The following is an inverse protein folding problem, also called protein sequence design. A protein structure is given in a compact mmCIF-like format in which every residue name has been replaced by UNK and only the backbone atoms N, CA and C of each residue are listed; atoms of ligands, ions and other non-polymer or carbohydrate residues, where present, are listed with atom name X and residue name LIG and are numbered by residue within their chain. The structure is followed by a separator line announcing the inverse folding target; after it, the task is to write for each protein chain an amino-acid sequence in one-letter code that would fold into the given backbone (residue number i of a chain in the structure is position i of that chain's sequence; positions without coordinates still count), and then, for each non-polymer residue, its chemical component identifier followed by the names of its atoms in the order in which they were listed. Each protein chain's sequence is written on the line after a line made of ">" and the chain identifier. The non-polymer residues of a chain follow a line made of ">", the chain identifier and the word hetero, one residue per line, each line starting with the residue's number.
data_IF_701302150869
#
_entry.id   IF_701302150869
#
_cell.length_a   1.000
_cell.length_b   1.000
_cell.length_c   1.000
_cell.angle_alpha   90.00
_cell.angle_beta   90.00
_cell.angle_gamma   90.00
#
_symmetry.space_group_name_H-M   'P 1'
#
loop_
_entity.id
_entity.type
_entity.pdbx_description
1 polymer ?
#
# COMPACT_ATOMS: atom_id res chain seq x y z
N UNK A 1 -17.63 19.59 -21.54
CA UNK A 1 -16.20 20.22 -21.81
C UNK A 1 -16.26 18.71 -21.87
N UNK A 2 -15.41 18.67 -23.23
CA UNK A 2 -14.43 17.55 -23.58
C UNK A 2 -13.32 17.45 -22.34
N UNK A 3 -13.51 16.10 -21.52
CA UNK A 3 -12.24 16.09 -20.83
C UNK A 3 -11.22 15.56 -21.92
N UNK A 4 -10.10 16.18 -21.80
CA UNK A 4 -9.08 15.54 -22.54
C UNK A 4 -8.88 14.36 -22.65
N UNK A 5 -8.98 12.86 -23.54
CA UNK A 5 -9.15 11.75 -23.66
C UNK A 5 -7.85 11.80 -22.75
N UNK A 6 -7.38 10.41 -21.64
CA UNK A 6 -6.67 9.94 -21.17
C UNK A 6 -5.75 9.42 -22.09
N UNK A 7 -4.69 9.88 -22.60
CA UNK A 7 -3.88 9.49 -23.62
C UNK A 7 -2.79 8.42 -23.08
N UNK A 8 -2.43 6.75 -22.80
CA UNK A 8 -2.30 6.05 -22.17
C UNK A 8 -1.09 6.01 -23.08
N UNK A 9 -1.15 6.01 -24.27
CA UNK A 9 0.09 5.61 -24.94
C UNK A 9 1.26 6.88 -24.74
N UNK A 10 1.12 8.15 -24.54
CA UNK A 10 1.48 9.49 -24.14
C UNK A 10 2.09 9.10 -22.89
N UNK A 11 1.27 8.71 -21.44
CA UNK A 11 1.65 8.41 -20.08
C UNK A 11 2.59 7.42 -20.05
N UNK A 12 2.49 6.22 -21.03
CA UNK A 12 3.46 5.27 -20.91
C UNK A 12 4.84 5.64 -21.40
N UNK A 13 4.88 6.44 -22.43
CA UNK A 13 6.06 7.17 -22.93
C UNK A 13 6.72 7.82 -22.66
N UNK A 14 6.32 8.77 -21.32
CA UNK A 14 6.57 9.56 -20.40
C UNK A 14 7.16 8.85 -19.06
N UNK A 15 6.35 7.52 -18.93
CA UNK A 15 6.95 6.76 -17.54
C UNK A 15 8.33 6.12 -17.79
N UNK A 16 8.40 5.86 -19.23
CA UNK A 16 9.45 5.17 -19.80
C UNK A 16 11.11 5.94 -19.97
N UNK A 17 10.64 7.66 -20.57
CA UNK A 17 11.31 8.55 -20.27
C UNK A 17 11.89 8.19 -18.69
N UNK A 18 11.15 8.80 -17.69
CA UNK A 18 11.40 8.54 -16.67
C UNK A 18 12.48 7.80 -16.21
N UNK A 19 11.79 6.50 -16.24
CA UNK A 19 13.06 4.86 -16.04
C UNK A 19 12.60 4.98 -14.83
N UNK A 20 13.57 4.04 -14.53
CA UNK A 20 13.77 3.52 -12.96
C UNK A 20 14.51 4.02 -12.42
N UNK A 21 13.89 5.80 -11.78
CA UNK A 21 14.15 6.46 -10.81
C UNK A 21 13.25 6.53 -10.18
N UNK A 22 13.75 7.30 -9.11
CA UNK A 22 13.14 8.05 -8.15
C UNK A 22 13.42 8.70 -7.01
N UNK A 23 12.54 9.94 -7.05
CA UNK A 23 13.07 10.87 -6.02
C UNK A 23 12.09 11.86 -6.23
N UNK A 24 11.86 13.06 -5.20
CA UNK A 24 10.44 13.62 -4.94
C UNK A 24 10.25 14.25 -6.15
N UNK A 25 11.50 14.88 -7.47
CA UNK A 25 10.65 14.82 -8.51
C UNK A 25 9.76 14.33 -9.76
N UNK A 26 10.54 12.85 -9.41
CA UNK A 26 9.71 11.52 -10.10
C UNK A 26 8.46 11.92 -9.27
N UNK A 27 8.17 12.05 -8.38
CA UNK A 27 6.86 11.91 -7.41
C UNK A 27 5.43 12.93 -8.26
N UNK A 28 6.02 14.03 -8.20
CA UNK A 28 6.08 15.25 -8.57
C UNK A 28 5.38 15.20 -10.02
N UNK A 29 6.43 14.78 -10.62
CA UNK A 29 6.23 14.58 -12.44
C UNK A 29 5.03 13.78 -12.42
N UNK A 30 5.21 12.43 -11.93
CA UNK A 30 4.45 11.46 -12.06
C UNK A 30 2.91 11.84 -11.36
N UNK A 31 2.90 12.27 -10.96
CA UNK A 31 1.67 12.99 -10.33
C UNK A 31 1.01 13.85 -11.16
N UNK A 32 2.04 15.09 -11.65
CA UNK A 32 0.88 15.46 -12.81
C UNK A 32 0.73 14.80 -14.00
N UNK A 33 1.17 13.72 -14.12
CA UNK A 33 0.76 13.04 -15.62
C UNK A 33 -0.87 12.70 -15.78
N UNK A 34 -1.16 11.91 -14.22
CA UNK A 34 -2.61 11.32 -13.80
C UNK A 34 -3.30 12.64 -13.71
N UNK A 35 -2.59 13.55 -13.17
CA UNK A 35 -3.72 14.66 -12.42
C UNK A 35 -5.27 15.23 -13.03
N UNK A 36 -5.10 15.34 -14.26
CA UNK A 36 -6.19 15.85 -15.02
C UNK A 36 -7.24 15.04 -15.24
N UNK A 37 -6.47 13.95 -15.44
CA UNK A 37 -7.33 12.21 -15.81
C UNK A 37 -7.63 11.81 -14.58
N UNK A 38 -7.60 12.01 -13.07
CA UNK A 38 -7.66 11.17 -12.34
C UNK A 38 -9.03 12.16 -11.46
N UNK A 39 -8.71 13.69 -11.77
CA UNK A 39 -9.71 14.70 -11.49
C UNK A 39 -11.17 14.60 -12.49
N UNK A 40 -10.73 13.37 -13.57
CA UNK A 40 -12.04 13.55 -14.63
C UNK A 40 -12.99 12.21 -14.26
N UNK A 41 -12.58 11.23 -13.20
CA UNK A 41 -12.99 10.22 -13.13
C UNK A 41 -14.60 9.85 -12.63
N UNK A 42 -15.72 8.94 -12.53
CA UNK A 42 -16.84 9.15 -12.17
C UNK A 42 -16.92 9.40 -10.95
N UNK A 43 -15.85 8.88 -9.79
CA UNK A 43 -15.73 8.99 -8.62
C UNK A 43 -14.79 9.74 -8.26
N UNK A 44 -14.45 11.11 -8.66
CA UNK A 44 -13.63 11.43 -8.01
C UNK A 44 -13.44 12.53 -6.86
N UNK A 45 -15.14 12.89 -7.07
CA UNK A 45 -15.79 13.29 -5.78
C UNK A 45 -16.47 12.56 -5.00
N UNK A 46 -16.55 11.40 -4.90
CA UNK A 46 -17.00 10.48 -3.67
C UNK A 46 -16.58 10.73 -2.08
N UNK A 47 -17.75 10.65 -1.51
CA UNK A 47 -17.75 11.65 -0.26
C UNK A 47 -16.61 10.75 0.62
N UNK A 48 -15.84 11.78 1.76
CA UNK A 48 -14.77 11.06 2.42
C UNK A 48 -15.04 11.80 4.00
N UNK A 49 -15.18 10.69 4.64
CA UNK A 49 -15.20 11.09 6.56
C UNK A 49 -13.26 10.82 6.60
N UNK A 50 -12.72 12.24 7.11
CA UNK A 50 -11.42 12.42 6.89
C UNK A 50 -11.25 12.69 8.26
N UNK A 51 -9.87 12.10 8.64
CA UNK A 51 -9.11 12.58 10.14
C UNK A 51 -9.68 11.70 11.63
N UNK A 52 -10.28 10.69 11.47
CA UNK A 52 -10.64 9.82 12.22
C UNK A 52 -9.55 9.04 13.15
N UNK A 53 -9.30 9.48 14.22
CA UNK A 53 -8.56 8.93 15.47
C UNK A 53 -8.20 7.77 15.96
N UNK A 54 -7.34 7.29 14.96
CA UNK A 54 -7.06 5.67 15.46
C UNK A 54 -6.37 5.38 16.99
N UNK A 55 -5.31 6.43 17.32
CA UNK A 55 -4.50 6.08 18.26
C UNK A 55 -4.22 7.69 18.86
N UNK A 56 -2.98 7.41 19.73
CA UNK A 56 -2.56 8.73 20.37
C UNK A 56 -1.44 10.10 19.93
N UNK A 57 -0.96 9.04 18.98
CA UNK A 57 -0.20 10.56 18.14
C UNK A 57 -1.08 10.93 17.17
N UNK A 58 -0.52 12.60 16.70
CA UNK A 58 -0.95 13.03 15.87
C UNK A 58 -1.23 12.99 14.38
N UNK A 59 -0.17 11.69 14.11
CA UNK A 59 -0.27 11.40 12.83
C UNK A 59 -1.41 9.64 12.76
N UNK A 60 -1.63 9.45 14.12
CA UNK A 60 -2.87 8.41 14.30
C UNK A 60 -3.78 8.70 14.06
N UNK A 61 -4.20 8.63 12.20
CA UNK A 61 -5.51 9.09 11.73
C UNK A 61 -5.91 7.91 10.29
N UNK A 62 -7.00 7.96 10.72
CA UNK A 62 -7.36 7.24 9.34
C UNK A 62 -8.55 8.42 8.37
N UNK A 63 -9.17 8.40 7.42
CA UNK A 63 -9.94 8.70 6.39
C UNK A 63 -10.79 7.55 5.84
N UNK A 64 -11.84 7.08 6.10
CA UNK A 64 -12.99 6.56 5.25
C UNK A 64 -13.72 6.83 4.18
N UNK A 65 -13.41 6.33 3.38
CA UNK A 65 -14.45 5.91 1.92
C UNK A 65 -15.54 5.26 2.09
N UNK A 66 -17.03 5.93 1.91
CA UNK A 66 -17.65 4.35 2.27
C UNK A 66 -18.43 4.25 1.34
N UNK A 67 -18.99 2.78 0.94
CA UNK A 67 -19.06 1.77 -0.01
C UNK A 67 -20.78 2.19 -0.37
N UNK A 68 -21.29 1.95 -1.55
CA UNK A 68 -22.75 2.45 -1.55
C UNK A 68 -23.63 1.05 -1.07
N UNK A 69 -23.05 0.36 -0.51
CA UNK A 69 -23.72 -1.32 0.07
C UNK A 69 -23.66 -1.25 1.45
N UNK A 70 -24.63 -2.17 2.03
CA UNK A 70 -24.00 -2.52 3.82
C UNK A 70 -23.08 -3.88 3.81
N UNK A 71 -22.00 -4.11 4.57
CA UNK A 71 -21.40 -5.16 4.58
C UNK A 71 -20.88 -5.46 3.67
N UNK A 72 -20.50 -4.32 3.20
CA UNK A 72 -19.20 -3.82 2.22
C UNK A 72 -17.22 -4.67 2.59
N UNK A 73 -16.77 -5.20 2.20
CA UNK A 73 -15.44 -5.48 2.35
C UNK A 73 -14.47 -4.60 2.52
N UNK A 74 -13.56 -4.48 3.78
CA UNK A 74 -12.89 -3.36 3.83
C UNK A 74 -11.48 -3.43 2.78
N UNK A 75 -11.33 -2.32 2.54
CA UNK A 75 -9.75 -1.93 1.88
C UNK A 75 -8.88 -1.05 3.00
N UNK A 76 -8.04 -1.88 3.64
CA UNK A 76 -7.17 -0.68 3.85
C UNK A 76 -5.91 -0.45 3.52
N UNK A 77 -5.65 0.63 3.16
CA UNK A 77 -4.17 1.22 2.11
C UNK A 77 -3.23 1.69 3.38
N UNK A 78 -2.23 1.51 3.40
CA UNK A 78 -1.20 1.84 3.87
C UNK A 78 -0.27 3.20 2.99
N UNK A 79 -0.07 3.86 2.61
CA UNK A 79 1.02 4.99 1.99
C UNK A 79 2.52 5.03 1.59
N UNK A 80 3.29 5.09 0.52
CA UNK A 80 4.43 4.94 0.71
C UNK A 80 5.18 6.34 1.30
N UNK A 81 6.52 6.57 1.25
CA UNK A 81 6.82 8.13 1.50
C UNK A 81 8.77 7.47 2.51
N UNK A 82 8.59 6.22 2.23
CA UNK A 82 10.06 6.04 2.54
C UNK A 82 10.39 5.68 4.03
N UNK A 83 9.38 5.87 4.58
CA UNK A 83 8.89 5.94 6.41
C UNK A 83 9.58 7.16 6.91
N UNK A 84 10.26 8.70 6.30
CA UNK A 84 10.17 9.55 6.71
C UNK A 84 8.93 10.79 6.44
N UNK A 85 7.66 10.55 5.71
CA UNK A 85 7.41 11.12 4.79
C UNK A 85 5.90 10.91 4.25
N UNK A 86 5.10 11.45 3.20
CA UNK A 86 4.28 10.45 2.90
C UNK A 86 3.06 11.10 3.72
N UNK A 87 1.63 10.99 3.14
CA UNK A 87 0.34 10.96 4.00
C UNK A 87 -1.27 10.38 3.16
N UNK A 88 -1.47 9.81 3.91
CA UNK A 88 -2.99 9.42 3.38
C UNK A 88 -3.70 10.68 2.68
N UNK A 89 -3.97 11.77 3.06
CA UNK A 89 -4.04 12.42 1.98
C UNK A 89 -2.63 13.85 1.42
N UNK A 90 -2.11 13.60 1.32
CA UNK A 90 -0.73 14.36 1.17
C UNK A 90 -1.08 15.65 -0.25
N UNK A 91 -2.24 15.20 -0.98
CA UNK A 91 -2.08 16.01 -2.29
C UNK A 91 -3.68 15.84 -2.24
N UNK A 92 -5.10 16.74 -2.76
CA UNK A 92 -6.37 16.73 -2.56
C UNK A 92 -6.77 15.59 -3.70
N UNK A 93 -6.14 14.80 -4.59
CA UNK A 93 -6.19 13.86 -5.36
C UNK A 93 -5.43 12.41 -4.87
N UNK A 94 -4.48 12.22 -4.16
CA UNK A 94 -3.65 11.15 -4.14
C UNK A 94 -3.01 11.31 -2.84
N UNK A 95 -3.13 10.45 -1.93
CA UNK A 95 -4.16 8.75 -2.46
C UNK A 95 -5.69 8.65 -2.22
N UNK A 96 -5.97 10.20 -1.81
CA UNK A 96 -7.70 10.10 -2.19
C UNK A 96 -8.26 9.13 -2.93
N UNK A 97 -7.71 9.26 -4.71
CA UNK A 97 -8.08 8.21 -5.45
C UNK A 97 -8.40 6.88 -5.15
N UNK A 98 -7.06 6.37 -4.56
CA UNK A 98 -7.36 4.54 -3.81
C UNK A 98 -8.48 4.60 -3.44
N UNK A 99 -8.57 5.50 -2.39
CA UNK A 99 -10.03 5.30 -1.60
C UNK A 99 -11.31 5.18 -2.58
N UNK A 100 -11.25 6.08 -3.20
CA UNK A 100 -12.65 6.42 -4.18
C UNK A 100 -12.62 5.32 -5.04
N UNK A 101 -11.17 4.94 -5.64
CA UNK A 101 -11.40 4.04 -6.91
C UNK A 101 -12.27 2.77 -6.19
N UNK A 102 -11.97 2.08 -4.83
CA UNK A 102 -12.08 0.99 -3.91
C UNK A 102 -13.30 0.68 -3.69
N UNK A 103 -13.57 2.45 -3.17
CA UNK A 103 -15.53 2.71 -2.59
C UNK A 103 -16.29 2.85 -3.80
N UNK A 104 -16.34 3.10 -5.09
CA UNK A 104 -16.76 2.93 -6.38
C UNK A 104 -16.68 1.45 -6.54
N UNK A 105 -16.43 0.47 -5.91
CA UNK A 105 -16.17 -0.83 -6.56
C UNK A 105 -16.25 -1.23 -5.03
N UNK A 106 -16.97 -1.27 -4.36
CA UNK A 106 -18.16 -1.58 -3.55
C UNK A 106 -17.36 -1.47 -1.45
N UNK A 107 -15.94 -1.36 -1.46
CA UNK A 107 -15.46 -1.69 -0.72
C UNK A 107 -15.66 -0.29 0.12
N UNK A 108 -15.79 -0.80 1.41
CA UNK A 108 -15.19 0.77 2.77
C UNK A 108 -14.14 0.49 3.01
N UNK A 109 -13.68 2.14 1.90
CA UNK A 109 -11.91 1.90 2.28
C UNK A 109 -11.51 2.82 3.21
N UNK A 110 -10.68 2.67 3.72
CA UNK A 110 -9.79 3.26 4.93
C UNK A 110 -8.33 3.72 4.53
N UNK A 111 -7.65 4.78 4.68
CA UNK A 111 -6.44 5.46 4.04
C UNK A 111 -6.12 5.52 5.36
N UNK A 112 -4.56 5.18 5.83
CA UNK A 112 -4.51 5.35 7.45
C UNK A 112 -2.90 6.08 7.00
N UNK A 113 -2.96 7.25 8.25
CA UNK A 113 -1.23 7.62 8.22
C UNK A 113 -1.14 6.91 9.41
N UNK A 114 0.33 6.82 9.74
CA UNK A 114 1.24 6.12 10.60
C UNK A 114 2.18 6.82 11.04
N UNK A 115 3.23 6.78 12.16
CA UNK A 115 4.22 7.09 12.49
C UNK A 115 5.06 7.36 11.91
N UNK A 116 5.84 8.35 11.48
CA UNK A 116 7.44 8.33 11.00
C UNK A 116 9.10 8.34 11.78
N UNK A 117 9.68 8.23 11.08
CA UNK A 117 11.18 8.36 11.35
C UNK A 117 11.27 9.55 11.23
N UNK A 118 12.43 10.05 11.70
CA UNK A 118 12.97 9.69 13.28
C UNK A 118 12.13 9.50 14.52
N UNK A 119 11.07 10.33 14.27
CA UNK A 119 10.34 10.12 16.00
C UNK A 119 9.68 8.78 16.27
N UNK A 120 9.47 8.11 15.31
CA UNK A 120 8.91 7.03 15.48
C UNK A 120 9.84 5.73 14.60
N UNK A 121 10.25 4.89 15.46
CA UNK A 121 11.46 3.85 14.65
C UNK A 121 10.69 2.42 14.41
N UNK A 122 11.21 1.45 14.14
CA UNK A 122 10.83 0.10 14.49
C UNK A 122 10.71 -0.63 16.06
N UNK A 123 9.63 -1.25 16.32
CA UNK A 123 8.63 -1.72 15.69
C UNK A 123 7.10 -0.30 14.94
N UNK A 124 7.53 1.05 15.18
CA UNK A 124 5.88 1.65 15.40
C UNK A 124 5.11 1.16 14.19
N UNK A 125 5.70 0.90 13.12
CA UNK A 125 4.56 0.46 11.94
C UNK A 125 4.00 -0.77 11.81
N UNK A 126 4.56 -1.70 12.52
CA UNK A 126 3.88 -2.66 13.10
C UNK A 126 2.78 -2.68 14.49
N UNK A 127 3.22 -1.97 15.19
CA UNK A 127 1.89 -1.47 16.27
C UNK A 127 0.88 -0.21 15.29
N UNK A 128 1.08 0.47 14.83
CA UNK A 128 0.33 1.46 14.02
C UNK A 128 -0.47 0.75 13.08
N UNK A 129 -0.26 -0.47 12.22
CA UNK A 129 -1.23 -1.18 11.55
C UNK A 129 -2.07 -2.38 12.31
N UNK A 130 -1.35 -2.74 13.61
CA UNK A 130 -2.34 -3.53 14.68
C UNK A 130 -3.65 -2.29 15.15
N UNK A 131 -3.15 -1.69 15.40
CA UNK A 131 -3.41 -0.29 16.63
C UNK A 131 -4.90 0.17 15.13
N UNK A 132 -4.49 0.32 13.96
CA UNK A 132 -5.51 0.75 12.71
C UNK A 132 -6.38 -0.53 12.61
N UNK A 133 -6.19 -1.86 12.88
CA UNK A 133 -7.27 -2.76 12.17
C UNK A 133 -7.82 -3.11 13.87
N UNK A 134 -7.23 -3.09 14.97
CA UNK A 134 -8.68 -2.89 16.38
C UNK A 134 -9.26 -1.72 15.92
N UNK A 135 -8.85 -0.30 15.73
CA UNK A 135 -10.26 0.51 15.37
C UNK A 135 -11.02 0.03 14.15
N UNK A 136 -10.91 -0.43 12.90
CA UNK A 136 -11.55 -1.33 11.98
C UNK A 136 -12.38 -1.87 12.75
N UNK A 137 -11.90 -2.75 13.57
CA UNK A 137 -12.64 -3.72 14.09
C UNK A 137 -13.84 -3.65 14.98
N UNK A 138 -13.40 -1.92 15.86
CA UNK A 138 -14.75 -1.21 16.71
C UNK A 138 -15.22 -0.59 15.48
N UNK A 139 -15.29 0.23 14.65
CA UNK A 139 -15.94 1.23 14.08
C UNK A 139 -16.02 0.66 12.34
N UNK A 140 -15.26 0.29 11.67
CA UNK A 140 -16.31 0.41 10.70
C UNK A 140 -17.34 -0.23 10.26
N UNK A 141 -18.35 -0.96 10.89
CA UNK A 141 -19.66 -1.26 10.81
C UNK A 141 -20.27 0.13 10.68
N UNK A 142 -20.35 1.09 11.38
CA UNK A 142 -20.70 2.35 11.78
C UNK A 142 -20.60 2.95 10.10
N UNK A 143 -19.93 2.69 9.39
CA UNK A 143 -19.60 3.13 7.69
C UNK A 143 -20.29 1.97 6.92
N UNK A 144 -20.56 1.20 7.33
CA UNK A 144 -20.99 -0.02 6.45
C UNK A 144 -20.07 -1.11 6.12
N UNK A 145 -19.12 -1.11 6.91
CA UNK A 145 -18.01 -2.20 6.40
C UNK A 145 -18.09 -3.52 7.27
N UNK A 146 -18.05 -4.58 7.39
CA UNK A 146 -17.28 -5.99 7.07
C UNK A 146 -15.97 -5.89 8.08
N UNK A 147 -15.87 -6.04 9.49
CA UNK A 147 -14.47 -6.11 9.71
C UNK A 147 -14.03 -7.06 9.71
N UNK A 148 -14.77 -8.59 9.34
CA UNK A 148 -14.37 -10.09 9.23
C UNK A 148 -13.85 -10.04 7.73
N UNK A 149 -13.81 -9.05 6.80
CA UNK A 149 -13.32 -9.20 5.39
C UNK A 149 -12.30 -7.89 5.06
N UNK A 150 -11.17 -8.00 5.96
CA UNK A 150 -10.24 -6.93 5.19
C UNK A 150 -9.21 -7.32 4.52
N UNK A 151 -9.19 -6.36 3.44
CA UNK A 151 -8.37 -6.68 2.93
C UNK A 151 -7.07 -5.80 2.97
N UNK A 152 -5.48 -6.01 3.09
CA UNK A 152 -4.97 -4.71 2.74
C UNK A 152 -4.19 -4.54 1.48
N UNK A 153 -3.82 -3.47 1.26
CA UNK A 153 -2.76 -2.74 0.36
C UNK A 153 -1.56 -1.67 0.94
N UNK A 154 -0.92 -2.21 0.85
CA UNK A 154 0.64 -1.79 1.13
C UNK A 154 1.42 -0.79 0.03
N UNK A 155 2.39 0.23 -0.12
CA UNK A 155 2.59 0.78 -1.22
C UNK A 155 3.90 0.96 -0.42
N UNK A 156 5.14 0.63 -1.53
CA UNK A 156 6.46 1.37 -0.58
C UNK A 156 6.68 1.03 0.85
N UNK A 157 7.14 1.85 1.51
CA UNK A 157 7.13 1.99 3.04
C UNK A 157 5.93 1.56 3.75
N UNK A 158 4.44 1.32 3.58
CA UNK A 158 3.49 1.11 3.65
C UNK A 158 3.56 -0.30 3.62
N UNK A 159 4.13 -1.10 2.39
CA UNK A 159 4.13 -2.46 2.18
C UNK A 159 5.22 -3.21 3.65
N UNK A 160 5.93 -1.98 3.41
CA UNK A 160 7.09 -2.49 4.68
C UNK A 160 6.16 -2.72 5.70
N UNK A 161 5.44 -2.19 6.52
CA UNK A 161 4.65 -1.62 7.95
C UNK A 161 4.29 -3.05 7.68
N UNK A 162 2.89 -3.36 6.37
CA UNK A 162 2.07 -4.79 6.37
C UNK A 162 2.60 -5.60 6.58
N UNK A 163 3.78 -6.11 5.84
CA UNK A 163 4.91 -7.08 5.59
C UNK A 163 5.18 -7.47 7.15
N UNK A 164 5.78 -6.28 8.04
CA UNK A 164 6.68 -6.20 9.35
C UNK A 164 5.29 -6.82 10.17
N UNK A 165 4.06 -6.22 10.47
CA UNK A 165 3.00 -6.86 10.99
C UNK A 165 2.63 -8.28 10.83
N UNK A 166 2.56 -8.95 9.52
CA UNK A 166 2.20 -9.99 9.22
C UNK A 166 3.12 -10.93 9.32
N UNK A 167 4.62 -11.04 9.41
CA UNK A 167 5.90 -12.04 9.59
C UNK A 167 6.32 -11.86 11.11
N UNK A 168 6.50 -10.70 11.23
CA UNK A 168 6.90 -10.80 12.68
C UNK A 168 6.23 -11.64 13.63
N UNK A 169 7.05 -12.14 14.37
CA UNK A 169 6.43 -13.22 15.73
C UNK A 169 6.05 -12.27 16.37
N UNK A 170 6.16 -11.45 16.90
CA UNK A 170 6.03 -10.51 18.09
C UNK A 170 4.67 -10.36 17.65
N UNK A 171 4.19 -10.27 16.87
CA UNK A 171 2.61 -9.48 15.85
C UNK A 171 1.44 -11.17 15.93
N UNK A 172 2.12 -11.98 15.16
CA UNK A 172 1.18 -13.02 15.37
C UNK A 172 0.39 -13.54 16.21
N UNK A 173 -0.86 -13.99 15.55
CA UNK A 173 -1.59 -13.77 16.49
C UNK A 173 -2.52 -12.85 17.08
N UNK A 174 -2.23 -11.68 16.91
CA UNK A 174 -2.93 -11.00 17.00
C UNK A 174 -3.73 -9.62 15.86
N UNK A 175 -5.26 -10.44 16.10
CA UNK A 175 -6.63 -9.89 15.18
C UNK A 175 -6.34 -10.25 13.11
N UNK A 176 -5.32 -11.58 13.04
CA UNK A 176 -5.49 -11.86 11.85
C UNK A 176 -6.47 -12.70 11.21
N UNK A 177 -7.51 -13.15 11.52
CA UNK A 177 -8.26 -13.52 11.50
C UNK A 177 -9.49 -12.80 10.41
N UNK A 178 -9.55 -11.47 10.74
CA UNK A 178 -9.94 -10.58 9.96
C UNK A 178 -9.63 -10.56 8.84
N UNK A 179 -7.99 -10.33 8.38
CA UNK A 179 -7.05 -10.47 7.54
C UNK A 179 -7.67 -11.03 6.35
N UNK A 180 -8.82 -11.09 5.25
CA UNK A 180 -8.44 -12.32 3.97
C UNK A 180 -7.54 -12.34 2.93
N UNK A 181 -6.78 -11.56 2.82
CA UNK A 181 -5.71 -11.03 2.16
C UNK A 181 -5.03 -9.57 2.45
N UNK A 182 -3.74 -9.77 1.79
CA UNK A 182 -3.06 -8.47 1.47
C UNK A 182 -1.72 -8.71 0.28
N UNK A 183 -1.96 -7.23 0.06
CA UNK A 183 -0.92 -6.79 -1.40
C UNK A 183 0.00 -6.04 -0.82
N UNK A 184 1.47 -6.13 -1.37
CA UNK A 184 2.21 -5.35 -0.97
C UNK A 184 2.91 -5.22 -2.41
N UNK A 185 3.00 -3.90 -2.95
CA UNK A 185 3.27 -3.69 -3.66
C UNK A 185 4.47 -2.61 -3.75
N UNK A 186 5.96 -3.20 -4.34
CA UNK A 186 7.14 -2.35 -4.10
C UNK A 186 7.87 -2.35 -2.97
N UNK A 187 7.39 -3.27 -1.95
CA UNK A 187 7.79 -2.48 -0.68
C UNK A 187 9.52 -2.82 -0.32
N UNK A 188 9.47 -2.44 0.95
CA UNK A 188 11.08 -2.98 2.00
C UNK A 188 11.35 -3.90 2.61
N UNK A 189 11.85 -5.08 2.30
CA UNK A 189 11.45 -6.09 3.41
C UNK A 189 12.77 -6.44 3.67
N UNK A 190 14.07 -6.37 3.28
CA UNK A 190 15.18 -6.81 4.11
C UNK A 190 16.42 -5.94 4.21
N UNK A 191 16.73 -5.34 5.26
CA UNK A 191 17.68 -4.05 5.51
C UNK A 191 18.95 -5.12 5.31
N UNK A 192 19.93 -4.82 4.06
CA UNK A 192 20.82 -4.72 3.80
C UNK A 192 21.76 -3.85 2.76
N UNK A 193 22.73 -3.88 2.82
CA UNK A 193 23.94 -2.69 2.20
C UNK A 193 23.87 -2.56 0.70
N UNK A 194 23.69 -1.50 -0.13
CA UNK A 194 23.69 -0.35 0.60
C UNK A 194 22.48 0.20 1.32
N UNK A 195 21.99 0.53 2.45
CA UNK A 195 20.55 1.04 3.02
C UNK A 195 20.27 2.48 2.64
N UNK A 196 19.16 2.71 1.58
CA UNK A 196 18.83 4.06 1.88
C UNK A 196 18.31 5.22 3.24
N UNK A 197 18.37 6.35 3.15
CA UNK A 197 18.79 7.12 4.16
C UNK A 197 17.18 6.70 5.37
N UNK A 198 16.02 6.82 4.11
CA UNK A 198 14.60 6.34 5.52
C UNK A 198 14.67 5.48 5.88
N UNK A 199 14.96 4.24 4.88
CA UNK A 199 14.88 2.69 5.62
C UNK A 199 16.32 2.72 6.84
N UNK A 200 17.22 3.51 6.86
CA UNK A 200 17.82 3.30 7.82
C UNK A 200 17.63 4.00 8.74
N UNK A 201 17.02 5.46 8.84
CA UNK A 201 16.51 6.06 10.05
C UNK A 201 15.35 4.93 10.83
N UNK A 202 14.74 4.37 10.21
CA UNK A 202 13.25 3.86 10.85
C UNK A 202 14.02 2.38 11.20
N UNK A 203 14.76 1.43 10.92
CA UNK A 203 15.46 0.24 11.04
C UNK A 203 16.58 0.37 11.83
N UNK A 204 17.33 1.42 11.95
CA UNK A 204 18.86 1.79 12.99
C UNK A 204 19.91 1.84 12.14
N UNK A 205 21.06 2.61 12.47
CA UNK A 205 22.15 2.08 11.68
C UNK A 205 23.43 0.89 12.25
N UNK A 206 22.59 0.20 13.18
CA UNK A 206 23.47 -1.11 13.53
C UNK A 206 23.01 -2.21 12.76
N UNK A 207 24.26 -2.54 11.55
CA UNK A 207 23.75 -3.92 10.89
C UNK A 207 23.15 -5.00 11.74
N UNK A 208 23.79 -5.08 13.41
CA UNK A 208 23.39 -6.53 14.24
C UNK A 208 21.92 -6.68 14.25
N UNK A 209 21.28 -5.61 14.39
CA UNK A 209 20.08 -5.68 14.30
C UNK A 209 18.66 -6.04 13.03
N UNK A 210 19.23 -5.56 12.01
CA UNK A 210 18.64 -5.47 10.40
C UNK A 210 18.12 -6.89 10.61
N UNK A 211 18.76 -8.06 10.57
CA UNK A 211 17.99 -9.49 10.43
C UNK A 211 16.58 -9.55 11.31
N UNK A 212 16.62 -8.93 12.76
CA UNK A 212 15.57 -8.92 13.26
C UNK A 212 14.31 -8.22 13.08
N UNK A 213 14.82 -6.72 12.07
CA UNK A 213 14.09 -5.43 11.87
C UNK A 213 13.51 -5.53 10.56
N UNK A 214 13.45 -6.92 9.59
CA UNK A 214 13.52 -7.45 8.09
C UNK A 214 12.25 -8.24 8.01
N UNK A 215 11.20 -7.86 7.96
CA UNK A 215 9.92 -8.82 7.64
C UNK A 215 10.40 -9.85 6.72
N UNK A 216 11.07 -10.10 5.98
CA UNK A 216 11.46 -11.09 4.78
C UNK A 216 12.24 -12.11 5.65
N UNK A 217 13.29 -11.77 7.02
CA UNK A 217 13.54 -12.88 8.09
C UNK A 217 12.73 -13.81 8.71
N UNK A 218 11.53 -13.38 9.01
CA UNK A 218 10.26 -14.02 9.70
C UNK A 218 9.48 -14.53 8.75
N UNK A 219 9.68 -14.77 7.38
CA UNK A 219 8.61 -15.08 6.62
C UNK A 219 8.25 -16.60 7.13
N UNK A 220 7.25 -17.50 7.72
CA UNK A 220 6.73 -18.49 7.81
C UNK A 220 5.39 -18.90 6.89
N UNK A 221 4.75 -19.72 7.09
CA UNK A 221 3.90 -20.07 6.32
C UNK A 221 2.25 -19.92 6.66
N UNK A 222 2.43 -19.56 7.91
CA UNK A 222 1.15 -18.55 8.68
C UNK A 222 1.25 -17.57 8.16
N UNK A 223 0.14 -16.79 7.03
CA UNK A 223 0.15 -15.77 6.43
C UNK A 223 -1.06 -15.86 5.83
N UNK A 224 -2.05 -14.57 5.96
CA UNK A 224 -2.87 -14.48 5.10
C UNK A 224 -2.33 -14.67 2.97
N UNK A 225 -3.61 -15.06 2.23
CA UNK A 225 -2.75 -14.95 0.78
C UNK A 225 -1.82 -13.70 0.11
N UNK A 226 -1.29 -13.99 0.19
CA UNK A 226 -0.29 -12.30 -0.76
C UNK A 226 -0.34 -12.54 -2.04
N UNK A 227 -0.61 -10.97 -2.34
CA UNK A 227 0.01 -10.48 -3.85
C UNK A 227 1.00 -9.36 -4.20
N UNK A 228 2.12 -10.04 -4.43
CA UNK A 228 3.38 -9.39 -4.39
C UNK A 228 3.49 -8.57 -6.05
N UNK A 229 3.57 -7.17 -5.88
CA UNK A 229 4.23 -6.73 -7.40
C UNK A 229 5.31 -5.94 -7.38
N UNK A 230 5.70 -6.17 -8.55
CA UNK A 230 7.11 -5.09 -8.98
C UNK A 230 6.57 -4.18 -9.94
N UNK A 231 6.58 -2.81 -10.25
CA UNK A 231 6.83 -1.94 -11.39
C UNK A 231 8.08 -1.80 -12.71
N UNK A 232 7.49 -1.89 -13.67
CA UNK A 232 8.55 -2.02 -14.72
C UNK A 232 9.47 -1.01 -14.99
N UNK A 233 9.82 0.02 -14.01
CA UNK A 233 10.51 1.10 -13.71
C UNK A 233 10.72 1.44 -12.21
N UNK A 234 10.06 0.16 -11.21
CA UNK A 234 11.04 0.16 -10.11
C UNK A 234 12.59 0.37 -9.81
N UNK A 235 13.31 1.23 -8.86
CA UNK A 235 14.65 1.23 -8.99
C UNK A 235 15.26 -0.14 -8.56
N UNK A 236 15.83 -0.58 -9.02
CA UNK A 236 16.36 -2.26 -8.96
C UNK A 236 16.83 -2.17 -7.18
N UNK A 237 17.14 -1.28 -6.49
CA UNK A 237 17.15 -1.64 -4.92
C UNK A 237 15.36 -2.02 -4.31
N UNK A 238 14.56 -1.76 -5.05
CA UNK A 238 13.29 -1.31 -4.50
C UNK A 238 12.78 -3.00 -5.34
N UNK A 239 13.13 -3.31 -6.36
CA UNK A 239 12.73 -4.88 -7.38
C UNK A 239 13.15 -5.76 -6.52
N UNK A 240 14.49 -5.47 -6.49
CA UNK A 240 14.87 -6.38 -5.36
C UNK A 240 14.58 -6.86 -4.26
N UNK A 241 14.28 -6.09 -3.34
CA UNK A 241 12.88 -6.31 -1.87
C UNK A 241 11.77 -7.50 -2.64
N UNK A 242 11.25 -7.02 -3.41
CA UNK A 242 10.17 -7.82 -3.82
C UNK A 242 10.41 -9.26 -4.32
N UNK A 243 11.68 -9.41 -4.90
CA UNK A 243 12.09 -10.82 -5.52
C UNK A 243 12.96 -11.63 -3.93
N UNK A 244 13.55 -10.93 -3.19
CA UNK A 244 13.84 -11.38 -2.31
C UNK A 244 12.75 -12.11 -1.16
N UNK A 245 11.48 -10.93 -1.58
CA UNK A 245 10.60 -11.58 -0.19
C UNK A 245 9.63 -12.89 -0.60
N UNK A 246 9.76 -12.77 -2.83
CA UNK A 246 8.96 -13.69 -3.41
C UNK A 246 10.30 -14.47 -3.10
N UNK A 247 11.24 -14.94 -2.62
CA UNK A 247 12.03 -16.05 -3.03
C UNK A 247 12.00 -16.77 -1.21
N UNK A 248 11.72 -15.95 -0.49
CA UNK A 248 11.51 -16.33 1.13
C UNK A 248 10.12 -17.16 1.48
N UNK A 249 9.19 -16.62 0.82
CA UNK A 249 7.73 -17.04 0.70
C UNK A 249 7.80 -18.46 -0.01
N UNK A 250 8.31 -18.31 -1.66
CA UNK A 250 8.19 -19.82 -2.13
C UNK A 250 9.17 -20.99 -1.39
N UNK A 251 10.01 -20.26 -0.35
CA UNK A 251 10.81 -21.46 0.11
C UNK A 251 9.96 -21.73 1.73
N UNK A 252 9.09 -20.81 1.93
CA UNK A 252 8.24 -21.14 3.19
C UNK A 252 7.44 -21.81 3.39
N UNK A 253 6.53 -22.12 1.89
CA UNK A 253 4.96 -22.52 1.43
C UNK A 253 5.64 -23.81 0.53
N UNK A 254 6.86 -23.90 -0.16
CA UNK A 254 7.00 -24.88 -1.08
C UNK A 254 6.04 -24.58 -2.39
N UNK A 255 5.98 -23.18 -3.05
CA UNK A 255 5.44 -22.77 -3.87
C UNK A 255 5.77 -21.18 -4.17
N UNK A 256 5.91 -21.10 -5.07
CA UNK A 256 5.58 -19.24 -5.38
C UNK A 256 4.64 -18.60 -5.09
N UNK A 257 4.74 -17.86 -4.61
CA UNK A 257 3.66 -16.50 -4.36
C UNK A 257 3.25 -16.12 -6.09
N UNK A 258 1.80 -15.00 -5.40
CA UNK A 258 1.18 -14.85 -6.49
C UNK A 258 2.13 -13.16 -6.45
N UNK A 259 2.89 -13.07 -8.05
CA UNK A 259 3.61 -11.97 -8.13
C UNK A 259 3.08 -11.51 -9.62
N UNK A 260 3.37 -10.27 -9.76
CA UNK A 260 2.63 -9.63 -10.65
C UNK A 260 4.07 -8.41 -10.80
N UNK A 261 3.89 -8.38 -12.26
CA UNK A 261 5.18 -7.30 -12.74
C UNK A 261 3.95 -6.34 -14.02
N UNK A 262 4.18 -4.87 -12.85
CA UNK A 262 3.26 -3.72 -13.58
C UNK A 262 3.82 -3.29 -15.34
N UNK A 263 3.74 -4.02 -16.41
CA UNK A 263 4.46 -3.34 -17.22
C UNK A 263 4.01 -1.64 -17.66
N UNK A 264 5.09 -0.69 -18.02
CA UNK A 264 4.52 1.02 -18.39
C UNK A 264 4.50 1.80 -16.86
N UNK A 265 4.79 0.81 -16.09
CA UNK A 265 4.40 1.57 -14.82
C UNK A 265 5.55 1.69 -13.65
N UNK A 266 5.95 3.10 -12.71
CA UNK A 266 6.71 3.61 -12.46
C UNK A 266 6.46 3.27 -10.69
N UNK A 267 6.98 3.05 -9.81
CA UNK A 267 7.47 2.97 -8.32
C UNK A 267 5.65 3.88 -7.50
N UNK A 268 5.41 4.80 -8.28
CA UNK A 268 4.39 5.67 -7.96
C UNK A 268 3.31 5.35 -8.44
N UNK A 269 2.97 5.44 -9.92
CA UNK A 269 2.20 5.31 -11.03
C UNK A 269 1.20 4.28 -10.45
N UNK A 270 1.44 3.11 -10.43
CA UNK A 270 0.90 1.90 -9.25
C UNK A 270 -0.20 1.97 -8.89
N UNK A 271 -0.38 3.16 -8.29
CA UNK A 271 -1.40 3.62 -7.08
C UNK A 271 -2.25 4.75 -7.84
N UNK A 272 -1.04 6.02 -8.36
CA UNK A 272 -1.79 7.11 -9.22
C UNK A 272 -2.56 7.21 -10.33
N UNK A 273 -2.47 5.78 -10.97
CA UNK A 273 -3.59 5.46 -12.42
C UNK A 273 -4.34 4.71 -12.45
N UNK A 274 -4.98 4.59 -11.10
CA UNK A 274 -5.76 3.71 -10.42
C UNK A 274 -7.57 4.02 -11.72
N UNK A 275 -8.24 3.24 -12.24
CA UNK A 275 -9.19 3.08 -12.93
C UNK A 275 -9.04 4.43 -14.77
N UNK A 276 -7.56 4.41 -14.58
CA UNK A 276 -7.56 4.82 -15.73
C UNK A 276 -7.12 4.23 -17.25
N UNK A 277 -7.19 4.57 -18.31
CA UNK A 277 -6.76 3.34 -19.12
C UNK A 277 -7.36 1.94 -19.44
N UNK A 278 -6.42 1.27 -19.45
CA UNK A 278 -6.44 -0.15 -19.29
C UNK A 278 -6.73 -0.87 -17.79
N UNK A 279 -6.58 -0.04 -17.07
CA UNK A 279 -6.33 -0.31 -15.70
C UNK A 279 -6.02 -1.59 -15.13
N UNK A 280 -4.57 -1.81 -15.76
CA UNK A 280 -4.03 -3.43 -15.56
C UNK A 280 -3.84 -3.62 -13.75
N UNK A 281 -3.23 -2.30 -13.09
CA UNK A 281 -3.33 -2.68 -11.76
C UNK A 281 -4.16 -2.63 -11.25
N UNK A 282 -5.46 -1.62 -11.44
CA UNK A 282 -6.54 -1.50 -10.32
C UNK A 282 -7.42 -3.31 -10.38
N UNK A 283 -7.71 -3.35 -12.05
CA UNK A 283 -8.20 -4.72 -12.16
C UNK A 283 -7.46 -5.78 -10.91
N UNK A 284 -6.21 -6.01 -11.47
CA UNK A 284 -5.70 -6.69 -10.56
C UNK A 284 -5.79 -7.37 -8.99
N UNK A 285 -5.81 -5.76 -8.60
CA UNK A 285 -5.98 -5.37 -7.14
C UNK A 285 -7.51 -6.00 -6.51
N UNK A 286 -8.16 -5.25 -7.48
CA UNK A 286 -9.91 -5.76 -7.27
C UNK A 286 -9.85 -7.13 -7.64
N UNK A 287 -9.23 -7.87 -8.30
CA UNK A 287 -9.50 -9.21 -9.00
C UNK A 287 -8.87 -9.85 -7.79
N UNK A 288 -7.69 -9.54 -6.83
CA UNK A 288 -7.36 -10.09 -5.98
C UNK A 288 -8.41 -10.37 -4.46
N UNK A 289 -8.84 -8.54 -3.82
CA UNK A 289 -9.66 -8.82 -3.01
C UNK A 289 -10.84 -9.08 -3.40
N UNK A 290 -11.57 -9.56 -4.28
CA UNK A 290 -12.90 -10.71 -4.97
C UNK A 290 -12.49 -11.73 -4.64
N UNK A 291 -11.20 -12.49 -4.79
CA UNK A 291 -11.30 -14.10 -4.41
C UNK A 291 -11.14 -13.82 -2.78
N UNK A 292 -10.83 -13.07 -2.17
CA UNK A 292 -10.24 -13.68 -0.70
C UNK A 292 -11.09 -13.03 0.31
N UNK A 293 -12.22 -11.61 -0.52
CA UNK A 293 -13.25 -11.43 0.68
C UNK A 293 -14.12 -11.95 0.28
N UNK A 294 -14.74 -12.72 -0.03
CA UNK A 294 -15.87 -13.44 0.02
C UNK A 294 -16.23 -14.44 0.88
#
# INVERSE_FOLDING_TARGET
>A
MNAAAFDEARIEAELRRIGAHFDPEVLRETRELYRAAVAALPWADRPVVEDLVYGPAPRNRVDIYPADIKHAPILLFLHGGGFVGGDKRGDPLFYGNVGRYFAAHGHVSVLANYRLAPDATWPSGNEDVAAILAWIEGNAAEYGGDPERVIIIGQSAGAAHVAGYLFDPGWKGHANRSIRGATLLSGFYRAKEPLLAGPRLYVGEDPAHWPARSPAAHVGPDHPPLLLSVAEFDPAQIADQTLDLATALNAADGRPPELHWFAGHNHVSTVHGLGLGRDSVGIRLRQFAARHSG
#
